data_IF_871122812153
#
_entry.id   IF_871122812153
#
_cell.length_a   1.000
_cell.length_b   1.000
_cell.length_c   1.000
_cell.angle_alpha   90.00
_cell.angle_beta   90.00
_cell.angle_gamma   90.00
#
_symmetry.space_group_name_H-M   'P 1'
#
loop_
_entity.id
_entity.type
_entity.pdbx_description
1 polymer ?
#
# COMPACT_ATOMS: atom_id res chain seq x y z
N UNK A 1 37.43 -17.86 30.52
CA UNK A 1 36.32 -16.68 29.77
C UNK A 1 36.46 -16.26 27.80
N UNK A 2 35.95 -16.50 27.08
CA UNK A 2 35.94 -15.68 26.32
C UNK A 2 36.06 -14.44 26.47
N UNK A 3 36.87 -13.49 26.14
CA UNK A 3 36.98 -11.80 26.03
C UNK A 3 35.37 -11.50 25.08
N UNK A 4 34.61 -10.38 25.84
CA UNK A 4 33.02 -10.41 24.56
C UNK A 4 33.62 -9.22 23.61
N UNK A 5 33.37 -9.56 22.26
CA UNK A 5 33.72 -8.55 21.06
C UNK A 5 32.69 -7.71 20.85
N UNK A 6 32.66 -6.91 19.70
CA UNK A 6 31.92 -6.17 18.75
C UNK A 6 31.13 -7.07 18.36
N UNK A 7 31.89 -7.65 17.22
CA UNK A 7 31.38 -9.03 16.60
C UNK A 7 30.03 -9.93 17.32
N UNK A 8 30.68 -10.38 18.15
CA UNK A 8 29.92 -10.96 19.35
C UNK A 8 28.05 -9.88 19.42
N UNK A 9 28.39 -8.76 20.05
CA UNK A 9 27.16 -7.92 20.00
C UNK A 9 26.41 -8.03 18.66
N UNK A 10 27.41 -7.73 17.60
CA UNK A 10 26.67 -7.79 16.38
C UNK A 10 25.55 -9.07 15.97
N UNK A 11 26.31 -10.22 16.03
CA UNK A 11 25.37 -10.95 16.30
C UNK A 11 24.73 -11.70 16.93
N UNK A 12 24.58 -11.28 18.49
CA UNK A 12 23.32 -11.54 19.47
C UNK A 12 22.47 -10.76 19.29
N UNK A 13 22.36 -9.26 18.59
CA UNK A 13 21.61 -8.60 17.93
C UNK A 13 20.99 -8.68 16.56
N UNK A 14 21.15 -9.50 15.55
CA UNK A 14 20.77 -9.36 14.60
C UNK A 14 21.31 -8.11 14.02
N UNK A 15 22.05 -7.56 14.20
CA UNK A 15 22.22 -6.14 14.04
C UNK A 15 21.78 -5.75 11.97
N UNK A 16 22.84 -6.81 11.46
CA UNK A 16 23.26 -7.04 10.27
C UNK A 16 21.46 -7.28 9.03
N UNK A 17 20.96 -8.35 9.86
CA UNK A 17 19.42 -8.75 9.38
C UNK A 17 17.99 -7.45 9.67
N UNK A 18 18.14 -7.01 10.83
CA UNK A 18 16.66 -5.92 10.97
C UNK A 18 17.37 -4.81 10.53
N UNK A 19 18.49 -4.34 10.58
CA UNK A 19 19.59 -2.69 10.43
C UNK A 19 19.19 -2.63 8.61
N UNK A 20 19.06 -3.94 8.13
CA UNK A 20 18.84 -3.83 6.55
C UNK A 20 19.74 -3.40 5.97
N UNK A 21 21.11 -2.96 6.25
CA UNK A 21 22.34 -1.86 6.12
C UNK A 21 22.17 -0.40 5.97
N UNK A 22 21.00 -0.23 6.69
CA UNK A 22 21.11 1.26 7.13
C UNK A 22 21.33 1.63 8.55
N UNK A 23 21.48 0.25 9.16
CA UNK A 23 21.76 0.61 11.23
C UNK A 23 23.28 -0.33 10.68
N UNK A 24 23.99 -0.24 11.67
CA UNK A 24 25.26 -0.90 11.73
C UNK A 24 25.68 -0.52 13.29
N UNK A 25 27.18 -1.44 13.36
CA UNK A 25 28.08 -0.61 15.08
C UNK A 25 29.17 -0.75 14.34
N UNK A 26 29.93 0.60 15.02
CA UNK A 26 30.98 0.84 14.33
C UNK A 26 32.15 0.05 15.28
N UNK A 27 33.49 0.41 15.01
CA UNK A 27 34.54 -0.18 16.14
C UNK A 27 35.08 0.61 17.00
N UNK A 28 33.49 1.35 17.67
CA UNK A 28 33.84 1.88 19.34
C UNK A 28 32.77 1.17 20.12
N UNK A 29 31.66 0.32 19.29
CA UNK A 29 30.54 -0.27 19.79
C UNK A 29 29.37 0.76 20.13
N UNK A 30 29.43 1.92 19.10
CA UNK A 30 28.43 3.02 19.02
C UNK A 30 27.80 2.33 17.70
N UNK A 31 26.36 3.00 17.84
CA UNK A 31 25.32 2.28 16.30
C UNK A 31 25.31 3.43 15.88
N UNK A 32 25.57 3.28 14.52
CA UNK A 32 25.58 4.60 13.30
C UNK A 32 24.02 3.93 12.57
N UNK A 33 23.86 5.27 11.61
CA UNK A 33 23.31 4.67 10.69
C UNK A 33 23.85 5.44 9.55
N UNK A 34 23.32 5.05 8.25
CA UNK A 34 23.34 5.41 6.81
C UNK A 34 22.35 5.40 5.81
N UNK A 35 21.67 6.37 6.13
CA UNK A 35 20.11 6.97 5.75
C UNK A 35 20.17 6.54 4.42
N UNK A 36 21.52 6.79 3.21
CA UNK A 36 21.18 6.67 1.58
C UNK A 36 22.18 5.82 1.58
N UNK A 37 21.88 4.59 2.36
CA UNK A 37 23.08 3.47 2.04
C UNK A 37 24.65 3.66 1.21
N UNK A 38 24.75 4.98 1.34
CA UNK A 38 25.96 5.42 1.04
C UNK A 38 27.13 5.49 1.99
N UNK A 39 28.38 6.46 1.59
CA UNK A 39 29.78 6.06 2.62
C UNK A 39 29.64 7.14 3.83
N UNK A 40 28.21 8.15 3.79
CA UNK A 40 28.02 8.64 5.40
C UNK A 40 27.17 8.33 6.17
N UNK A 41 27.93 7.90 7.38
CA UNK A 41 27.97 7.52 8.34
C UNK A 41 27.34 8.13 9.32
N UNK A 42 26.40 8.18 10.14
CA UNK A 42 25.89 9.19 11.56
C UNK A 42 26.34 8.79 12.77
N UNK A 43 27.21 8.80 13.17
CA UNK A 43 27.52 7.72 14.52
C UNK A 43 26.27 8.24 15.54
N UNK A 44 25.08 7.73 16.16
CA UNK A 44 24.21 7.92 16.76
C UNK A 44 24.44 8.61 18.57
N UNK A 45 25.78 8.45 18.69
CA UNK A 45 26.51 8.45 20.62
C UNK A 45 27.17 10.03 19.91
N UNK A 46 27.42 10.68 18.84
CA UNK A 46 27.44 12.02 18.37
C UNK A 46 26.49 13.02 18.59
N UNK A 47 25.59 12.32 17.89
CA UNK A 47 24.20 13.14 17.95
C UNK A 47 23.81 13.33 18.99
N UNK A 48 23.41 12.11 20.00
CA UNK A 48 22.80 12.25 21.31
C UNK A 48 23.88 12.89 21.94
N UNK A 49 24.83 13.06 22.28
CA UNK A 49 26.09 14.42 22.72
C UNK A 49 25.67 15.29 22.27
N UNK A 50 25.34 15.90 20.71
CA UNK A 50 25.54 17.28 20.58
C UNK A 50 24.07 17.73 20.86
N UNK A 51 22.85 16.53 20.86
CA UNK A 51 21.49 16.99 21.76
C UNK A 51 21.88 17.60 22.58
N UNK A 52 22.06 17.07 23.66
CA UNK A 52 22.51 17.12 25.17
C UNK A 52 23.40 18.69 25.35
N UNK A 53 23.97 19.34 24.66
CA UNK A 53 24.73 20.41 24.58
C UNK A 53 23.65 21.35 24.40
N UNK A 54 22.42 21.60 23.44
CA UNK A 54 21.37 21.72 23.31
C UNK A 54 20.28 22.05 24.03
N UNK A 55 20.67 21.43 25.65
CA UNK A 55 19.78 20.89 26.57
C UNK A 55 18.13 19.81 26.50
N UNK A 56 19.04 19.01 25.14
CA UNK A 56 17.36 17.98 24.97
C UNK A 56 17.96 16.65 25.41
N UNK A 57 17.05 16.24 26.18
CA UNK A 57 17.44 14.82 27.00
C UNK A 57 16.27 14.00 26.61
N UNK A 58 17.09 12.48 26.51
CA UNK A 58 16.30 11.75 26.45
C UNK A 58 14.99 11.43 27.28
N UNK A 59 14.02 10.76 26.87
CA UNK A 59 14.04 9.89 25.61
C UNK A 59 13.99 11.01 24.38
N UNK A 60 14.79 10.70 23.36
CA UNK A 60 14.72 11.23 21.68
C UNK A 60 13.77 10.66 20.43
N UNK A 61 13.28 10.93 19.97
CA UNK A 61 12.78 10.37 18.31
C UNK A 61 13.44 11.01 17.41
N UNK A 62 14.62 10.37 17.09
CA UNK A 62 15.42 10.23 15.89
C UNK A 62 14.40 9.57 14.49
N UNK A 63 14.63 10.94 13.53
CA UNK A 63 13.88 10.54 12.23
C UNK A 63 14.92 10.73 11.07
N UNK A 64 15.00 9.58 10.15
CA UNK A 64 15.90 9.84 8.79
C UNK A 64 15.04 9.63 7.42
N UNK A 65 14.76 11.04 7.04
CA UNK A 65 13.67 11.04 5.93
C UNK A 65 14.21 10.25 4.89
N UNK A 66 15.25 10.67 4.37
CA UNK A 66 16.45 9.89 3.31
C UNK A 66 15.98 8.38 3.50
N UNK A 67 15.81 7.27 4.34
CA UNK A 67 15.50 6.00 4.64
C UNK A 67 13.51 5.56 3.98
N UNK A 68 13.05 6.37 3.97
CA UNK A 68 11.65 6.61 3.08
C UNK A 68 11.97 6.89 2.12
N UNK A 69 12.84 8.07 1.50
CA UNK A 69 12.84 7.87 -0.11
C UNK A 69 13.74 6.80 -0.88
N UNK A 70 14.52 6.33 -0.11
CA UNK A 70 15.10 5.17 -0.43
C UNK A 70 14.12 4.05 -0.29
N UNK A 71 13.21 3.97 0.52
CA UNK A 71 12.29 2.61 0.35
C UNK A 71 11.09 3.10 -1.04
N UNK A 72 10.71 3.80 -1.00
CA UNK A 72 9.79 4.33 -2.38
C UNK A 72 10.62 3.80 -3.49
N UNK A 73 12.01 4.63 -3.54
CA UNK A 73 12.66 4.31 -4.57
C UNK A 73 13.46 2.58 -5.12
N UNK A 74 13.42 1.83 -4.13
CA UNK A 74 13.44 0.60 -3.92
C UNK A 74 11.90 -0.16 -4.82
N UNK A 75 10.97 0.30 -4.10
CA UNK A 75 9.86 0.19 -4.60
C UNK A 75 9.51 0.18 -5.99
N UNK A 76 9.35 1.10 -6.07
CA UNK A 76 9.22 1.55 -7.90
C UNK A 76 10.13 0.85 -8.61
N UNK A 77 11.68 1.21 -8.25
CA UNK A 77 12.81 0.29 -9.18
C UNK A 77 12.40 -1.31 -9.18
N UNK A 78 12.02 -2.24 -8.06
CA UNK A 78 11.43 -3.38 -8.44
C UNK A 78 9.70 -3.41 -9.32
N UNK A 79 8.90 -2.66 -9.27
CA UNK A 79 7.98 -2.85 -10.40
C UNK A 79 8.43 -2.16 -11.80
N UNK A 80 9.77 -1.37 -12.29
CA UNK A 80 10.35 -1.08 -13.40
C UNK A 80 11.22 -2.39 -13.50
N UNK A 81 11.32 -3.18 -12.87
CA UNK A 81 12.29 -4.39 -13.53
C UNK A 81 11.50 -5.32 -13.62
N UNK A 82 10.08 -5.81 -12.84
CA UNK A 82 9.46 -6.45 -13.46
C UNK A 82 8.39 -6.59 -14.24
N UNK A 83 8.12 -5.07 -15.18
CA UNK A 83 7.44 -4.39 -15.71
C UNK A 83 8.78 -4.47 -17.16
N UNK A 84 9.28 -4.91 -17.34
CA UNK A 84 10.86 -4.82 -18.41
C UNK A 84 10.98 -6.37 -18.87
N UNK A 85 10.98 -7.58 -17.49
CA UNK A 85 11.32 -8.67 -17.59
C UNK A 85 9.85 -9.10 -18.36
N UNK A 86 8.37 -9.11 -17.65
CA UNK A 86 7.31 -9.28 -17.69
C UNK A 86 6.36 -8.91 -19.57
N UNK A 87 7.03 -7.78 -19.87
CA UNK A 87 6.42 -7.00 -21.03
C UNK A 87 4.95 -6.34 -20.60
N UNK A 88 5.04 -5.99 -19.44
CA UNK A 88 3.68 -5.36 -18.35
C UNK A 88 3.76 -4.40 -19.19
N UNK A 89 1.99 -3.60 -19.92
CA UNK A 89 2.06 -2.77 -20.34
C UNK A 89 1.35 -1.48 -19.64
N UNK A 90 0.69 -1.69 -18.43
CA UNK A 90 -0.17 -0.98 -17.06
C UNK A 90 1.10 -0.37 -16.52
N UNK A 91 0.52 1.04 -15.93
CA UNK A 91 0.98 1.08 -14.95
C UNK A 91 1.34 0.78 -13.81
N UNK A 92 2.46 0.98 -13.08
CA UNK A 92 2.24 1.35 -11.57
C UNK A 92 2.08 2.16 -10.48
N UNK A 93 1.56 2.39 -9.37
CA UNK A 93 1.24 3.14 -8.52
C UNK A 93 1.30 2.71 -7.21
N UNK A 94 2.40 3.43 -5.95
CA UNK A 94 2.34 3.45 -4.87
C UNK A 94 1.48 4.20 -3.86
N UNK A 95 0.48 3.69 -3.40
CA UNK A 95 -0.41 4.29 -2.72
C UNK A 95 -0.03 4.27 -1.24
N UNK A 96 -0.11 5.26 -0.62
CA UNK A 96 0.34 5.18 0.91
C UNK A 96 -0.62 5.77 1.98
N UNK A 97 -0.87 4.43 2.47
CA UNK A 97 -2.26 4.51 3.38
C UNK A 97 -1.55 5.28 5.06
N UNK A 98 -1.99 6.70 4.91
CA UNK A 98 -2.22 7.76 6.09
C UNK A 98 -2.33 7.18 7.13
N UNK A 99 -2.99 6.37 7.51
CA UNK A 99 -3.56 5.70 8.87
C UNK A 99 -1.90 4.83 9.88
N UNK A 100 -1.12 4.48 8.89
CA UNK A 100 0.40 3.67 9.22
C UNK A 100 0.99 5.39 10.24
N UNK A 101 0.96 5.92 9.01
CA UNK A 101 2.09 7.56 10.27
C UNK A 101 1.05 8.60 9.39
N UNK A 102 0.10 9.53 10.45
CA UNK A 102 -0.17 10.12 9.70
C UNK A 102 0.20 11.63 10.31
N UNK A 103 1.90 11.62 10.60
CA UNK A 103 2.51 12.80 10.78
C UNK A 103 2.43 13.52 9.89
N UNK A 104 2.23 14.73 9.46
CA UNK A 104 2.49 15.45 8.65
C UNK A 104 3.51 15.88 8.11
N UNK A 105 4.88 16.06 8.64
CA UNK A 105 6.22 16.31 8.09
C UNK A 105 6.60 14.85 7.64
N UNK A 106 5.57 13.71 7.71
CA UNK A 106 5.98 12.64 7.12
C UNK A 106 5.34 12.09 6.06
N UNK A 107 3.64 12.45 6.22
CA UNK A 107 3.24 12.46 4.77
C UNK A 107 3.88 13.23 3.89
N UNK A 108 4.55 14.64 4.30
CA UNK A 108 5.03 15.36 3.22
C UNK A 108 6.13 15.12 2.64
N UNK A 109 7.18 14.12 3.27
CA UNK A 109 8.14 14.13 2.69
C UNK A 109 7.78 12.94 1.44
N UNK A 110 6.80 11.68 2.13
CA UNK A 110 6.31 10.96 1.67
C UNK A 110 5.82 11.22 0.21
N UNK A 111 4.88 12.29 -0.35
CA UNK A 111 4.37 12.68 -1.31
C UNK A 111 5.36 13.57 -1.95
N UNK A 112 6.20 14.69 -1.27
CA UNK A 112 7.07 15.06 -1.78
C UNK A 112 8.17 14.61 -2.88
N UNK A 113 8.84 13.26 -2.23
CA UNK A 113 9.36 12.46 -2.74
C UNK A 113 9.13 11.30 -4.02
N UNK A 114 7.89 10.89 -3.29
CA UNK A 114 7.48 10.52 -4.07
C UNK A 114 6.49 10.36 -5.50
N UNK A 115 6.58 11.75 -6.03
CA UNK A 115 6.10 12.96 -7.04
C UNK A 115 6.21 12.11 -8.27
N UNK A 116 7.65 11.59 -8.60
CA UNK A 116 8.49 11.06 -9.95
C UNK A 116 8.58 9.51 -9.96
N UNK A 117 7.45 9.11 -8.92
CA UNK A 117 7.10 7.61 -8.61
C UNK A 117 5.25 7.31 -8.85
N UNK A 118 4.76 8.12 -9.38
CA UNK A 118 2.81 8.00 -9.20
C UNK A 118 2.46 7.39 -7.59
N UNK A 119 2.89 8.24 -6.40
CA UNK A 119 2.56 8.12 -5.44
C UNK A 119 1.36 8.61 -5.40
N UNK A 120 0.38 8.00 -4.48
CA UNK A 120 -0.61 8.40 -4.12
C UNK A 120 -1.20 8.30 -2.74
N UNK A 121 -2.15 8.76 -1.79
CA UNK A 121 -2.72 8.60 -0.54
C UNK A 121 -3.69 7.88 -0.36
N UNK A 122 -3.67 6.77 0.27
CA UNK A 122 -5.42 6.56 1.19
C UNK A 122 -5.72 6.66 1.91
N UNK A 123 -7.00 6.85 2.34
CA UNK A 123 -7.86 7.16 3.50
C UNK A 123 -8.90 6.55 3.67
N UNK A 124 -9.12 5.99 4.64
CA UNK A 124 -10.11 4.96 5.09
C UNK A 124 -10.76 6.05 6.22
N UNK A 125 -11.15 6.89 6.03
CA UNK A 125 -12.05 7.41 6.74
C UNK A 125 -12.39 9.12 6.34
N UNK A 126 -13.51 9.92 6.40
CA UNK A 126 -13.57 11.20 6.59
C UNK A 126 -12.31 12.51 7.00
N UNK A 127 -12.38 12.63 8.70
CA UNK A 127 -11.25 13.08 8.53
C UNK A 127 -9.96 12.91 8.09
N UNK A 128 -9.26 11.83 7.65
CA UNK A 128 -8.43 11.15 6.64
C UNK A 128 -8.24 12.05 5.55
N UNK A 129 -9.32 11.86 4.48
CA UNK A 129 -10.05 12.20 3.24
C UNK A 129 -9.51 14.13 3.43
N UNK A 130 -10.07 14.87 4.36
CA UNK A 130 -9.77 16.13 5.21
C UNK A 130 -8.39 16.49 4.62
N UNK A 131 -7.21 15.53 5.45
CA UNK A 131 -5.68 15.57 5.54
C UNK A 131 -5.04 15.51 4.49
N UNK A 132 -5.57 14.32 3.80
CA UNK A 132 -5.62 13.88 1.70
C UNK A 132 -5.31 15.12 1.06
N UNK A 133 -6.28 15.65 1.26
CA UNK A 133 -6.85 16.49 0.25
C UNK A 133 -6.22 18.19 0.60
N UNK A 134 -5.75 17.97 1.53
CA UNK A 134 -4.76 19.29 2.43
C UNK A 134 -3.12 19.45 2.06
N UNK A 135 -2.94 18.50 2.30
CA UNK A 135 -1.38 17.37 1.74
C UNK A 135 -1.05 17.35 0.65
N UNK A 136 -2.14 17.09 -0.60
CA UNK A 136 -1.78 16.40 -1.83
C UNK A 136 -2.13 17.56 -2.33
N UNK A 137 -0.89 18.44 -3.30
CA UNK A 137 -1.29 19.52 -3.95
C UNK A 137 -1.67 19.51 -5.36
N UNK A 138 -1.07 17.87 -5.69
CA UNK A 138 -0.75 17.57 -7.29
C UNK A 138 -2.80 16.92 -7.88
N UNK A 139 -2.74 17.23 -8.83
CA UNK A 139 -4.07 16.59 -9.54
C UNK A 139 -4.18 15.23 -10.08
N UNK A 140 -2.87 14.89 -10.27
CA UNK A 140 -2.55 13.60 -11.52
C UNK A 140 -2.31 12.59 -9.83
N UNK A 141 -1.35 12.47 -8.92
CA UNK A 141 -1.79 11.61 -7.86
C UNK A 141 -3.14 10.92 -7.78
N UNK A 142 -3.20 9.69 -7.26
CA UNK A 142 -4.51 9.24 -6.57
C UNK A 142 -4.70 9.24 -5.36
N UNK A 143 -5.67 9.23 -5.09
CA UNK A 143 -6.62 9.37 -3.78
C UNK A 143 -7.30 8.34 -3.62
N UNK A 144 -7.22 7.34 -2.87
CA UNK A 144 -7.84 5.78 -2.56
C UNK A 144 -8.87 5.92 -1.76
N UNK A 145 -10.14 6.19 -1.78
CA UNK A 145 -10.99 6.51 -0.61
C UNK A 145 -11.73 4.88 -0.38
N UNK A 146 -10.81 4.49 0.95
CA UNK A 146 -11.81 3.28 1.66
C UNK A 146 -12.57 3.03 2.75
N UNK A 147 -12.64 2.08 3.07
CA UNK A 147 -13.55 2.68 4.87
C UNK A 147 -14.96 2.72 4.25
N UNK A 148 -16.13 2.41 5.47
CA UNK A 148 -17.06 2.96 5.86
C UNK A 148 -17.51 4.36 5.32
N UNK A 149 -18.27 4.63 4.45
CA UNK A 149 -18.79 6.07 3.78
C UNK A 149 -19.82 6.19 4.17
N UNK A 150 -20.31 7.05 5.02
CA UNK A 150 -21.03 8.10 5.00
C UNK A 150 -21.65 9.47 3.84
N UNK A 151 -23.33 9.74 3.38
CA UNK A 151 -22.81 10.29 2.94
C UNK A 151 -22.04 12.00 2.36
N UNK A 152 -21.45 12.50 3.76
CA UNK A 152 -20.78 13.37 3.57
C UNK A 152 -19.15 13.50 3.56
N UNK A 153 -18.72 11.69 3.68
CA UNK A 153 -17.63 11.64 3.36
C UNK A 153 -17.61 11.41 1.17
N UNK A 154 -18.42 10.33 0.42
CA UNK A 154 -19.04 10.73 -0.55
C UNK A 154 -19.08 12.12 -1.12
N UNK A 155 -19.91 12.76 -0.38
CA UNK A 155 -19.78 14.23 -1.07
C UNK A 155 -18.44 14.82 -0.98
N UNK A 156 -17.91 15.07 0.22
CA UNK A 156 -16.69 15.46 -0.18
C UNK A 156 -15.33 14.87 -1.28
N UNK A 157 -15.52 13.61 -1.10
CA UNK A 157 -14.65 13.18 -1.99
C UNK A 157 -14.92 13.45 -3.95
N UNK A 158 -16.40 13.28 -4.08
CA UNK A 158 -16.82 14.02 -5.26
C UNK A 158 -16.52 15.54 -5.70
N UNK A 159 -16.76 16.30 -4.16
CA UNK A 159 -16.14 17.73 -4.61
C UNK A 159 -14.45 17.89 -4.95
N UNK A 160 -13.61 17.09 -4.04
CA UNK A 160 -12.06 17.05 -4.36
C UNK A 160 -11.94 16.68 -5.85
N UNK A 161 -12.51 16.04 -6.48
CA UNK A 161 -12.55 14.93 -8.07
C UNK A 161 -13.42 16.26 -8.81
N UNK A 162 -13.94 16.99 -8.46
CA UNK A 162 -14.52 18.28 -9.24
C UNK A 162 -13.55 19.08 -8.98
N UNK A 163 -12.78 19.58 -7.81
CA UNK A 163 -11.72 20.36 -8.16
C UNK A 163 -10.52 19.53 -8.94
N UNK A 164 -10.15 18.69 -9.42
CA UNK A 164 -9.32 17.63 -10.52
C UNK A 164 -8.36 16.81 -9.61
N UNK A 165 -9.13 16.49 -8.44
CA UNK A 165 -8.23 15.30 -7.83
C UNK A 165 -8.28 13.88 -8.40
N UNK A 166 -7.80 13.00 -8.87
CA UNK A 166 -7.87 11.58 -8.89
C UNK A 166 -8.26 10.66 -7.88
N UNK A 167 -9.68 10.98 -7.79
CA UNK A 167 -9.97 9.83 -6.38
C UNK A 167 -11.15 8.65 -6.82
N UNK A 168 -10.83 7.71 -6.18
CA UNK A 168 -11.32 6.42 -6.75
C UNK A 168 -12.08 6.56 -5.13
N UNK A 169 -13.24 5.94 -5.58
CA UNK A 169 -14.55 5.85 -4.01
C UNK A 169 -14.72 4.12 -4.16
N UNK A 170 -13.49 3.32 -3.47
CA UNK A 170 -14.13 1.98 -2.74
C UNK A 170 -15.22 1.54 -2.28
N UNK A 171 -16.23 1.05 -2.76
CA UNK A 171 -17.58 0.39 -2.67
C UNK A 171 -17.11 -0.53 -1.26
N UNK A 172 -17.78 -0.91 0.01
CA UNK A 172 -17.44 -1.67 0.99
C UNK A 172 -18.71 -2.15 1.47
N UNK A 173 -19.81 -1.88 1.16
CA UNK A 173 -21.19 -1.81 1.72
C UNK A 173 -22.13 -1.84 0.60
N UNK A 174 -22.87 -2.44 -0.01
CA UNK A 174 -24.48 -2.63 -1.01
C UNK A 174 -25.10 -0.68 -0.50
N UNK A 175 -25.05 -0.79 0.53
CA UNK A 175 -25.80 0.86 0.80
C UNK A 175 -25.16 2.60 0.09
N UNK A 176 -23.64 1.81 0.29
CA UNK A 176 -22.75 2.75 -0.47
C UNK A 176 -23.23 3.22 -1.77
N UNK A 177 -23.49 2.57 -2.72
CA UNK A 177 -24.00 2.96 -4.05
C UNK A 177 -25.09 3.61 -4.44
N UNK A 178 -26.10 3.82 -3.15
CA UNK A 178 -26.91 4.35 -3.28
C UNK A 178 -26.84 5.96 -3.16
N UNK A 179 -25.61 5.58 -1.89
CA UNK A 179 -25.25 7.32 -1.48
C UNK A 179 -24.17 8.12 -2.44
N UNK A 180 -23.29 7.37 -3.06
CA UNK A 180 -22.45 7.60 -4.27
C UNK A 180 -23.60 8.24 -5.55
N UNK A 181 -24.46 7.51 -5.83
CA UNK A 181 -25.39 7.70 -6.77
C UNK A 181 -26.12 8.85 -6.61
N UNK A 182 -26.55 9.21 -5.50
CA UNK A 182 -27.46 10.53 -4.73
C UNK A 182 -26.52 11.42 -5.29
N UNK A 183 -25.06 11.33 -4.62
CA UNK A 183 -24.18 12.73 -4.47
C UNK A 183 -23.47 12.97 -5.80
N UNK A 184 -23.45 11.90 -6.60
CA UNK A 184 -22.75 12.70 -8.36
C UNK A 184 -24.20 13.20 -8.90
N UNK A 185 -25.39 12.56 -8.67
CA UNK A 185 -26.23 13.42 -9.53
C UNK A 185 -26.50 14.82 -8.91
N UNK A 186 -26.30 15.14 -7.91
CA UNK A 186 -26.18 16.11 -6.66
C UNK A 186 -25.30 17.51 -7.14
N UNK A 187 -23.89 16.80 -7.16
CA UNK A 187 -22.87 17.03 -7.64
C UNK A 187 -22.69 17.65 -9.08
N UNK A 188 -23.36 16.42 -10.11
CA UNK A 188 -23.06 16.80 -11.53
C UNK A 188 -21.84 16.12 -11.44
N UNK A 189 -21.05 15.40 -11.08
CA UNK A 189 -19.78 14.35 -11.14
C UNK A 189 -20.21 13.18 -11.84
N UNK A 190 -19.17 12.46 -12.38
CA UNK A 190 -19.16 11.09 -12.76
C UNK A 190 -18.30 10.85 -11.88
N UNK A 191 -18.50 9.85 -10.71
CA UNK A 191 -17.37 8.88 -10.12
C UNK A 191 -16.51 8.46 -10.65
N UNK A 192 -15.34 8.27 -10.31
CA UNK A 192 -14.40 6.90 -9.98
C UNK A 192 -14.98 5.79 -9.24
N UNK A 193 -15.26 4.90 -9.16
CA UNK A 193 -16.08 3.91 -8.11
C UNK A 193 -15.01 2.39 -8.29
N UNK A 194 -14.33 2.42 -7.20
CA UNK A 194 -14.31 1.04 -6.96
C UNK A 194 -14.70 -0.04 -6.00
N UNK A 195 -14.48 -0.83 -6.30
CA UNK A 195 -15.11 -2.34 -5.77
C UNK A 195 -14.22 -3.16 -4.78
N UNK A 196 -14.17 -3.07 -3.45
CA UNK A 196 -13.36 -3.93 -2.94
C UNK A 196 -14.00 -5.48 -2.71
N UNK A 197 -13.30 -6.21 -3.03
CA UNK A 197 -14.23 -8.09 -3.34
C UNK A 197 -13.53 -8.75 -2.30
N UNK A 198 -14.19 -9.51 -1.44
CA UNK A 198 -13.94 -10.76 -0.38
C UNK A 198 -13.37 -11.54 -1.22
N UNK A 199 -11.95 -12.08 -1.39
CA UNK A 199 -11.55 -13.32 -1.32
C UNK A 199 -11.51 -14.08 -0.34
N UNK A 200 -11.97 -15.52 -1.12
CA UNK A 200 -12.42 -16.84 -0.37
C UNK A 200 -10.60 -17.42 0.37
N UNK A 201 -9.28 -17.01 -0.12
CA UNK A 201 -8.68 -16.74 0.30
C UNK A 201 -8.22 -15.76 1.29
N UNK A 202 -7.91 -16.68 2.68
CA UNK A 202 -7.69 -16.23 3.95
C UNK A 202 -6.67 -15.94 4.11
N UNK A 203 -6.22 -14.74 4.39
CA UNK A 203 -4.53 -13.76 5.68
C UNK A 203 -4.31 -14.94 6.48
N UNK A 204 -3.26 -14.86 7.46
CA UNK A 204 -2.97 -15.43 8.07
C UNK A 204 -2.05 -14.06 9.31
N UNK A 205 -1.91 -14.76 10.69
CA UNK A 205 -1.67 -13.72 12.00
C UNK A 205 -2.61 -13.19 12.75
N UNK A 206 -2.32 -12.56 13.43
CA UNK A 206 -3.30 -11.97 14.71
C UNK A 206 -4.49 -11.68 14.06
N UNK A 207 -4.38 -11.00 12.90
CA UNK A 207 -5.59 -10.21 12.16
C UNK A 207 -6.41 -11.45 10.91
N UNK A 208 -6.50 -12.54 11.24
CA UNK A 208 -6.56 -13.25 10.25
C UNK A 208 -8.19 -13.37 10.07
N UNK A 209 -8.68 -12.57 10.81
CA UNK A 209 -10.71 -12.54 11.08
C UNK A 209 -10.70 -10.90 10.09
N UNK A 210 -9.83 -10.28 9.99
CA UNK A 210 -10.12 -9.31 8.80
C UNK A 210 -9.72 -9.95 7.33
N UNK A 211 -9.60 -10.82 7.00
CA UNK A 211 -9.26 -11.58 5.62
C UNK A 211 -10.71 -12.94 5.51
N UNK A 212 -10.43 -12.99 4.43
CA UNK A 212 -11.41 -14.20 3.60
C UNK A 212 -13.25 -13.58 3.80
N UNK A 213 -14.08 -14.93 3.50
CA UNK A 213 -15.71 -14.52 3.91
C UNK A 213 -15.83 -13.69 5.35
N UNK A 214 -15.03 -13.88 6.29
CA UNK A 214 -15.19 -13.32 7.91
C UNK A 214 -14.90 -11.59 7.63
N UNK A 215 -14.42 -11.30 6.88
CA UNK A 215 -13.82 -10.15 6.80
C UNK A 215 -14.92 -8.94 7.06
N UNK A 216 -14.82 -8.16 7.60
CA UNK A 216 -15.79 -6.49 8.03
C UNK A 216 -16.13 -6.20 6.74
N UNK A 217 -14.92 -6.04 5.73
CA UNK A 217 -15.20 -5.42 4.41
C UNK A 217 -15.33 -5.93 3.05
N UNK A 218 -16.02 -5.05 2.31
CA UNK A 218 -16.29 -5.66 0.94
C UNK A 218 -17.13 -6.54 0.78
N UNK A 219 -17.52 -7.23 -0.72
CA UNK A 219 -18.39 -7.35 -1.32
C UNK A 219 -18.15 -9.29 -1.56
N UNK A 220 -18.80 -9.93 -1.07
CA UNK A 220 -18.75 -11.51 -1.73
C UNK A 220 -19.43 -11.69 -3.15
N UNK A 221 -18.97 -12.35 -3.78
CA UNK A 221 -19.29 -12.79 -5.08
C UNK A 221 -20.81 -12.73 -5.55
N UNK A 222 -21.70 -13.02 -5.00
CA UNK A 222 -23.02 -12.59 -4.93
C UNK A 222 -23.22 -11.13 -4.72
N UNK A 223 -23.02 -10.42 -3.86
CA UNK A 223 -23.06 -8.98 -3.50
C UNK A 223 -22.55 -8.52 -4.48
N UNK A 224 -21.40 -8.62 -5.10
CA UNK A 224 -20.62 -7.80 -6.22
C UNK A 224 -21.75 -8.04 -7.30
N UNK A 225 -22.24 -8.91 -7.78
CA UNK A 225 -23.03 -9.49 -8.61
C UNK A 225 -24.31 -8.11 -9.25
N UNK A 226 -24.70 -8.22 -7.33
CA UNK A 226 -25.99 -7.69 -7.21
C UNK A 226 -25.82 -5.73 -7.11
N UNK A 227 -24.52 -5.32 -6.98
CA UNK A 227 -23.74 -3.95 -6.85
C UNK A 227 -23.96 -3.98 -8.08
N UNK A 228 -23.12 -4.45 -9.13
CA UNK A 228 -23.28 -4.34 -10.54
C UNK A 228 -24.17 -4.01 -11.11
N UNK A 229 -25.40 -4.62 -11.31
CA UNK A 229 -26.72 -4.67 -11.05
C UNK A 229 -27.24 -3.36 -11.22
N UNK A 230 -27.13 -3.07 -9.24
CA UNK A 230 -27.55 -1.78 -9.07
C UNK A 230 -26.63 -0.42 -9.68
N UNK A 231 -25.51 -0.42 -9.67
CA UNK A 231 -24.82 0.71 -10.66
C UNK A 231 -25.25 0.62 -11.98
N UNK A 232 -25.63 -0.60 -12.84
CA UNK A 232 -26.46 -0.06 -14.46
C UNK A 232 -27.80 0.30 -13.97
N UNK A 233 -28.88 -0.14 -13.64
CA UNK A 233 -29.63 0.73 -12.85
C UNK A 233 -29.59 2.28 -12.77
N UNK A 234 -28.86 2.37 -12.16
CA UNK A 234 -27.82 4.10 -11.62
C UNK A 234 -27.14 4.57 -12.50
N UNK A 235 -27.14 3.80 -14.02
CA UNK A 235 -26.33 4.58 -14.86
C UNK A 235 -24.72 4.84 -14.73
N UNK A 236 -24.13 3.90 -13.96
CA UNK A 236 -23.19 4.49 -13.37
C UNK A 236 -21.87 2.95 -13.71
N UNK A 237 -22.49 2.42 -14.74
CA UNK A 237 -21.50 1.42 -15.72
C UNK A 237 -20.48 1.26 -16.00
N UNK A 238 -20.10 2.44 -16.43
CA UNK A 238 -18.92 3.01 -17.16
C UNK A 238 -17.99 3.98 -16.20
N UNK A 239 -18.64 4.00 -14.60
CA UNK A 239 -17.82 4.43 -13.63
C UNK A 239 -16.72 3.25 -12.79
N UNK A 240 -17.44 2.45 -12.88
CA UNK A 240 -16.45 1.22 -12.45
C UNK A 240 -15.44 1.03 -13.23
N UNK A 241 -14.23 0.85 -12.42
CA UNK A 241 -13.00 1.38 -12.90
C UNK A 241 -12.08 0.70 -12.24
N UNK A 242 -12.08 0.38 -11.06
CA UNK A 242 -11.15 -0.16 -10.36
C UNK A 242 -11.97 -1.36 -9.29
N UNK A 243 -11.12 -2.63 -9.00
CA UNK A 243 -11.31 -3.68 -8.10
C UNK A 243 -9.83 -3.35 -7.32
N UNK A 244 -10.69 -4.13 -5.89
CA UNK A 244 -9.46 -3.85 -4.64
C UNK A 244 -10.04 -4.82 -3.77
N UNK A 245 -8.80 -5.30 -3.52
CA UNK A 245 -8.66 -6.53 -2.33
C UNK A 245 -7.63 -6.03 -1.46
N UNK A 246 -8.10 -7.26 0.22
CA UNK A 246 -7.06 -6.42 1.06
C UNK A 246 -6.84 -7.64 1.99
N UNK A 247 -5.81 -8.88 1.92
CA UNK A 247 -5.98 -9.93 2.77
C UNK A 247 -5.23 -9.90 4.06
N UNK A 248 -5.16 -8.69 4.42
CA UNK A 248 -4.42 -8.21 5.95
C UNK A 248 -3.43 -7.71 5.96
N UNK A 249 -2.71 -7.42 7.20
CA UNK A 249 -1.36 -7.03 7.52
C UNK A 249 -0.24 -7.61 7.86
N UNK A 250 1.25 -7.79 7.60
CA UNK A 250 2.20 -8.40 7.74
C UNK A 250 1.92 -10.07 7.24
N UNK A 251 1.87 -9.56 5.82
CA UNK A 251 1.72 -11.41 5.52
C UNK A 251 2.81 -12.07 5.78
N UNK A 252 3.11 -13.07 6.22
CA UNK A 252 4.56 -14.04 6.70
C UNK A 252 5.40 -14.97 5.62
N UNK A 253 4.16 -15.38 4.20
CA UNK A 253 4.03 -16.37 3.56
C UNK A 253 3.54 -15.88 1.90
N UNK A 254 4.89 -15.42 1.10
CA UNK A 254 4.43 -14.95 -0.43
C UNK A 254 3.31 -15.99 -1.06
N UNK A 255 3.09 -17.43 -0.30
CA UNK A 255 2.19 -18.23 -0.77
C UNK A 255 0.99 -17.92 -0.75
N UNK A 256 0.55 -17.01 0.20
CA UNK A 256 -0.27 -16.55 0.59
C UNK A 256 -0.71 -15.12 -0.37
N UNK A 257 -0.07 -14.49 -0.55
CA UNK A 257 0.01 -13.39 -1.73
C UNK A 257 -0.56 -14.15 -3.39
N UNK A 258 0.19 -15.09 -3.77
CA UNK A 258 -0.22 -15.65 -4.79
C UNK A 258 -0.88 -16.21 -4.94
N UNK A 259 -1.80 -16.55 -3.96
CA UNK A 259 -2.87 -17.47 -4.03
C UNK A 259 -4.57 -16.43 -4.38
N UNK A 260 -3.85 -15.23 -3.36
CA UNK A 260 -4.93 -13.75 -3.62
C UNK A 260 -4.73 -13.17 -4.86
N UNK A 261 -3.38 -13.03 -5.60
CA UNK A 261 -3.26 -12.55 -6.61
C UNK A 261 -4.00 -13.45 -7.69
N UNK A 262 -3.59 -14.29 -7.75
CA UNK A 262 -4.67 -15.70 -8.42
C UNK A 262 -6.11 -15.50 -8.53
N UNK A 263 -6.68 -15.32 -7.26
CA UNK A 263 -7.98 -15.35 -7.43
C UNK A 263 -8.47 -14.07 -8.00
N UNK A 264 -7.78 -12.50 -7.25
CA UNK A 264 -8.05 -11.24 -7.87
C UNK A 264 -8.30 -11.33 -9.56
N UNK A 265 -6.48 -11.84 -10.02
CA UNK A 265 -7.45 -11.79 -11.35
C UNK A 265 -8.05 -12.65 -12.11
N UNK A 266 -8.72 -13.88 -11.68
CA UNK A 266 -10.00 -14.28 -11.89
C UNK A 266 -10.90 -13.35 -12.09
N UNK A 267 -11.38 -12.41 -10.99
CA UNK A 267 -12.70 -11.68 -10.96
C UNK A 267 -12.17 -10.74 -12.29
N UNK A 268 -10.88 -10.14 -12.47
CA UNK A 268 -10.72 -8.86 -13.11
C UNK A 268 -10.89 -9.53 -14.73
N UNK A 269 -10.73 -11.01 -14.79
CA UNK A 269 -11.01 -11.33 -16.05
C UNK A 269 -12.54 -11.87 -16.48
N UNK A 270 -13.31 -12.34 -15.18
CA UNK A 270 -14.70 -12.24 -15.25
C UNK A 270 -15.77 -10.56 -15.57
N UNK A 271 -15.41 -9.92 -14.91
CA UNK A 271 -15.26 -8.75 -14.89
C UNK A 271 -15.44 -7.72 -16.65
N UNK A 272 -14.11 -8.24 -17.11
CA UNK A 272 -14.15 -7.51 -18.21
C UNK A 272 -14.74 -8.83 -19.43
N UNK A 273 -15.21 -9.77 -19.12
CA UNK A 273 -16.29 -11.00 -19.76
C UNK A 273 -18.02 -10.40 -19.45
N UNK A 274 -18.37 -9.69 -18.29
CA UNK A 274 -19.42 -9.00 -18.06
C UNK A 274 -19.29 -7.70 -18.95
N UNK A 275 -18.48 -7.00 -19.64
CA UNK A 275 -18.52 -5.98 -20.28
C UNK A 275 -17.67 -4.67 -19.47
N UNK A 276 -17.53 -4.87 -18.29
CA UNK A 276 -16.83 -3.85 -17.57
C UNK A 276 -15.54 -3.25 -17.83
N UNK A 277 -15.11 -2.32 -18.10
CA UNK A 277 -13.87 -2.13 -18.60
C UNK A 277 -12.91 -1.54 -17.27
N UNK A 278 -12.17 -2.57 -16.48
CA UNK A 278 -11.86 -1.94 -15.47
C UNK A 278 -10.37 -1.93 -15.56
N UNK A 279 -9.88 -0.87 -15.41
CA UNK A 279 -8.55 -0.11 -15.59
C UNK A 279 -7.53 -0.18 -14.68
N UNK A 280 -8.03 -0.79 -13.28
CA UNK A 280 -7.07 -0.75 -12.07
C UNK A 280 -7.66 -1.89 -11.00
N UNK A 281 -6.46 -2.38 -10.86
CA UNK A 281 -6.53 -3.26 -9.49
C UNK A 281 -5.43 -2.89 -8.65
N UNK A 282 -6.13 -2.76 -7.10
CA UNK A 282 -5.71 -2.41 -6.31
C UNK A 282 -5.53 -3.80 -5.28
N UNK A 283 -4.06 -4.12 -5.32
CA UNK A 283 -3.76 -4.75 -4.26
C UNK A 283 -3.88 -5.04 -3.15
N UNK A 284 -3.91 -3.97 -2.48
CA UNK A 284 -4.16 -3.88 -1.08
C UNK A 284 -2.42 -3.45 -0.54
N UNK A 285 -2.96 -3.36 1.07
CA UNK A 285 -1.67 -3.71 1.64
C UNK A 285 -1.35 -5.06 1.90
N UNK A 286 -0.01 -5.06 2.95
CA UNK A 286 -0.05 -6.62 3.89
C UNK A 286 1.49 -6.74 3.35
N UNK A 287 2.06 -5.94 2.06
CA UNK A 287 3.73 -6.71 2.39
C UNK A 287 4.47 -6.43 3.81
N UNK A 288 4.83 -8.01 3.92
CA UNK A 288 5.53 -7.71 5.53
C UNK A 288 7.08 -7.07 5.45
N UNK A 289 7.19 -7.20 6.82
CA UNK A 289 8.42 -6.47 7.26
C UNK A 289 9.11 -7.51 7.95
N UNK A 290 10.79 -7.95 7.27
CA UNK A 290 11.20 -8.57 8.58
C UNK A 290 11.96 -7.72 9.31
N UNK A 291 11.12 -7.91 10.64
CA UNK A 291 11.96 -6.80 11.90
C UNK A 291 12.86 -7.52 12.50
N UNK A 292 12.58 -9.12 12.78
CA UNK A 292 14.11 -9.58 13.51
C UNK A 292 15.02 -9.76 12.99
N UNK A 293 14.72 -9.70 11.73
CA UNK A 293 15.90 -9.84 10.22
C UNK A 293 16.30 -11.62 9.88
N UNK A 294 15.50 -12.32 10.62
CA UNK A 294 15.64 -13.53 10.21
C UNK A 294 15.34 -14.55 9.28
N UNK A 295 14.26 -13.70 8.15
CA UNK A 295 13.87 -13.68 6.57
C UNK A 295 13.16 -15.71 6.96
N UNK A 296 12.44 -15.80 8.20
CA UNK A 296 11.81 -16.91 8.56
C UNK A 296 9.84 -16.84 8.25
N UNK A 297 9.46 -17.26 8.26
CA UNK A 297 8.18 -17.67 7.59
C UNK A 297 7.35 -18.36 8.71
N UNK A 298 8.07 -18.42 10.13
CA UNK A 298 7.88 -19.29 11.40
C UNK A 298 7.49 -18.13 12.19
N UNK A 299 8.33 -16.86 11.98
CA UNK A 299 8.17 -15.69 12.53
C UNK A 299 6.94 -15.03 12.35
N UNK A 300 6.39 -14.31 13.05
CA UNK A 300 5.30 -13.32 13.02
C UNK A 300 5.63 -11.95 13.10
N UNK A 301 6.91 -11.84 13.09
CA UNK A 301 7.51 -11.09 12.84
C UNK A 301 8.85 -10.75 11.85
N UNK A 302 8.88 -11.89 11.00
CA UNK A 302 9.48 -11.79 9.41
C UNK A 302 8.82 -12.39 8.29
N UNK A 303 8.93 -12.53 7.28
CA UNK A 303 8.50 -12.70 6.00
C UNK A 303 10.29 -13.48 5.23
N UNK A 304 9.11 -14.37 4.45
CA UNK A 304 9.91 -15.19 3.64
C UNK A 304 10.25 -14.90 2.53
N UNK A 305 10.17 -13.85 1.76
CA UNK A 305 10.33 -13.09 0.74
C UNK A 305 10.88 -11.37 0.93
N UNK A 306 11.21 -11.43 -0.35
CA UNK A 306 11.68 -9.98 -0.57
C UNK A 306 10.39 -8.90 -1.72
N UNK A 307 11.07 -7.48 -1.84
CA UNK A 307 10.31 -6.91 -2.39
C UNK A 307 9.86 -7.38 -3.83
N UNK A 308 11.52 -7.84 -4.04
CA UNK A 308 10.84 -7.84 -5.66
C UNK A 308 10.20 -9.17 -6.05
N UNK A 309 9.96 -10.41 -5.42
CA UNK A 309 9.08 -11.95 -5.19
C UNK A 309 7.88 -11.00 -5.00
N UNK A 310 7.32 -10.20 -4.39
CA UNK A 310 6.45 -9.71 -4.15
C UNK A 310 6.09 -8.93 -5.51
N UNK A 311 6.39 -8.17 -5.93
CA UNK A 311 5.85 -7.32 -7.11
C UNK A 311 5.98 -7.87 -8.36
N UNK A 312 7.45 -9.34 -8.43
CA UNK A 312 7.02 -9.89 -9.36
C UNK A 312 5.43 -10.58 -9.41
N UNK A 313 5.43 -11.42 -8.28
CA UNK A 313 3.89 -12.09 -8.00
C UNK A 313 2.54 -11.27 -8.59
N UNK A 314 3.45 -9.91 -8.29
CA UNK A 314 1.80 -8.78 -8.19
C UNK A 314 1.83 -9.32 -10.52
N UNK A 315 2.81 -8.30 -10.62
CA UNK A 315 3.05 -8.09 -12.21
C UNK A 315 2.81 -9.38 -12.84
N UNK A 316 3.49 -10.20 -12.93
CA UNK A 316 3.59 -11.57 -13.51
C UNK A 316 2.07 -12.23 -13.66
N UNK A 317 1.28 -12.14 -12.55
CA UNK A 317 -0.20 -13.10 -12.02
C UNK A 317 -1.06 -12.38 -12.86
N UNK A 318 -1.16 -10.80 -13.32
CA UNK A 318 -2.33 -9.88 -14.04
C UNK A 318 -1.78 -10.07 -15.71
N UNK A 319 -0.18 -10.09 -16.05
CA UNK A 319 0.15 -9.93 -17.51
C UNK A 319 -0.25 -11.54 -17.90
N UNK A 320 0.03 -12.77 -17.02
CA UNK A 320 -0.47 -13.42 -17.64
C UNK A 320 -2.12 -14.21 -17.78
N UNK A 321 -2.56 -13.61 -16.76
CA UNK A 321 -3.94 -13.67 -16.68
C UNK A 321 -4.85 -12.51 -18.51
N UNK A 322 -4.14 -11.75 -18.33
CA UNK A 322 -4.67 -11.03 -19.37
C UNK A 322 -4.05 -11.47 -20.35
N UNK A 323 -3.09 -11.69 -21.04
CA UNK A 323 -2.60 -12.40 -22.37
C UNK A 323 -3.56 -13.85 -22.80
N UNK A 324 -3.97 -14.07 -21.76
CA UNK A 324 -4.57 -15.58 -21.93
C UNK A 324 -6.15 -15.45 -22.16
N UNK A 325 -6.45 -14.26 -22.11
CA UNK A 325 -7.77 -14.24 -21.95
C UNK A 325 -7.77 -13.03 -23.06
N UNK A 326 -6.88 -12.51 -23.60
CA UNK A 326 -6.88 -11.37 -25.00
C UNK A 326 -7.52 -10.40 -24.31
N UNK A 327 -7.34 -9.33 -22.98
CA UNK A 327 -7.48 -8.70 -21.94
C UNK A 327 -6.52 -7.47 -21.93
N UNK A 328 -6.69 -5.98 -21.77
CA UNK A 328 -5.81 -5.20 -21.34
C UNK A 328 -5.16 -5.42 -19.52
N UNK A 329 -3.54 -5.16 -19.67
CA UNK A 329 -3.31 -5.13 -18.53
C UNK A 329 -3.93 -4.01 -17.79
N UNK A 330 -4.28 -4.57 -16.57
CA UNK A 330 -4.83 -3.62 -15.61
C UNK A 330 -3.76 -2.39 -15.17
N UNK A 331 -3.84 -1.63 -14.93
CA UNK A 331 -3.07 -0.44 -13.81
C UNK A 331 -2.62 -1.38 -12.69
N UNK A 332 -1.87 -1.29 -11.70
CA UNK A 332 -1.56 -2.01 -10.40
C UNK A 332 -1.54 -0.61 -9.37
N UNK A 333 -2.29 -0.82 -8.56
CA UNK A 333 -1.80 -0.44 -6.83
C UNK A 333 -1.71 -1.09 -6.19
N UNK A 334 -0.72 -0.22 -5.38
CA UNK A 334 -0.38 -1.23 -3.89
C UNK A 334 -0.51 -0.01 -2.86
N UNK A 335 -1.03 -0.57 -1.60
CA UNK A 335 -1.41 0.07 -0.31
C UNK A 335 -0.31 -0.03 0.70
N UNK A 336 0.74 -0.51 0.48
CA UNK A 336 2.02 -0.91 1.42
C UNK A 336 2.62 0.49 1.89
N UNK A 337 1.96 0.40 3.27
CA UNK A 337 2.66 1.41 4.33
C UNK A 337 3.81 1.28 5.62
N UNK A 338 4.24 0.34 5.71
CA UNK A 338 5.35 -0.15 6.06
C UNK A 338 6.99 -0.73 5.27
#
# INVERSE_FOLDING_TARGET
MKKWTIDDSRELYNINGWGTSYFGVNDKGDMYVTPCKDNVQIDLRDVMDELQLRDVTPPVLLRFPDILDNRIEKTSSCFKKAAEEYNYKGENFIVYPIKVNQMQPVVEEIISHGRKFNLGLECGSKPELHAVIAVQCQSDSIIVCNGYKDQSYIELALLAQKMGKRIFIVVEKMNEIGLIAAAAKKLGVRPNIGIRIKLASSGSGKWQESGGDASKFGLRSSELLQALQTLDEKGLHDCVRLIHFHIGSQITKIRRIQTALREAANFYVQLHKLGYNIDFVDCGGGLGVDYDGTRSSSSESSVNYSIQEYVNDCVYTFVDASDKNEIPHPNLITESGR
#
